data_IF_917423323890
#
_entry.id   IF_917423323890
#
_cell.length_a   1.000
_cell.length_b   1.000
_cell.length_c   1.000
_cell.angle_alpha   90.00
_cell.angle_beta   90.00
_cell.angle_gamma   90.00
#
_symmetry.space_group_name_H-M   'P 1'
#
loop_
_entity.id
_entity.type
_entity.pdbx_description
1 polymer ?
#
# COMPACT_ATOMS: atom_id res chain seq x y z
N UNK A 1 -5.95 2.47 -24.18
CA UNK A 1 -5.51 2.95 -23.30
C UNK A 1 -3.98 3.27 -24.18
N UNK A 2 -3.19 4.53 -24.06
CA UNK A 2 -2.17 4.34 -24.90
C UNK A 2 -1.29 3.41 -23.97
N UNK A 3 0.19 3.93 -24.68
CA UNK A 3 0.99 2.96 -24.25
C UNK A 3 1.58 3.86 -22.93
N UNK A 4 1.76 5.22 -22.44
CA UNK A 4 2.20 6.02 -21.31
C UNK A 4 1.25 5.52 -20.55
N UNK A 5 -0.32 5.47 -20.45
CA UNK A 5 -1.01 4.75 -19.21
C UNK A 5 -0.96 3.52 -19.18
N UNK A 6 -0.65 2.91 -20.32
CA UNK A 6 -0.59 1.26 -19.49
C UNK A 6 0.75 1.21 -18.43
N UNK A 7 1.91 1.41 -19.10
CA UNK A 7 3.43 2.03 -18.24
C UNK A 7 2.68 2.69 -16.62
N UNK A 8 2.04 3.88 -16.63
CA UNK A 8 1.75 4.32 -15.48
C UNK A 8 0.74 3.43 -14.99
N UNK A 9 0.13 2.62 -15.09
CA UNK A 9 -0.57 1.70 -14.09
C UNK A 9 0.32 0.79 -13.96
N UNK A 10 1.19 -0.03 -14.65
CA UNK A 10 2.30 -0.85 -14.23
C UNK A 10 3.11 -0.63 -13.12
N UNK A 11 3.53 0.71 -13.22
CA UNK A 11 4.29 1.28 -12.07
C UNK A 11 3.39 1.59 -10.77
N UNK A 12 2.23 1.99 -11.13
CA UNK A 12 1.31 2.34 -9.74
C UNK A 12 1.06 1.21 -8.94
N UNK A 13 0.60 0.11 -9.80
CA UNK A 13 0.61 -1.41 -9.34
C UNK A 13 1.78 -2.18 -8.86
N UNK A 14 2.61 -2.00 -9.46
CA UNK A 14 4.29 -2.02 -8.41
C UNK A 14 4.26 -1.24 -7.64
N UNK A 15 4.15 0.01 -7.64
CA UNK A 15 4.06 0.48 -5.88
C UNK A 15 3.39 0.42 -4.95
N UNK A 16 1.47 0.37 -5.22
CA UNK A 16 0.74 -0.62 -4.27
C UNK A 16 1.34 -2.36 -4.05
N UNK A 17 2.27 -2.57 -4.64
CA UNK A 17 2.40 -4.15 -4.27
C UNK A 17 3.54 -4.05 -2.83
N UNK A 18 4.60 -2.91 -3.59
CA UNK A 18 5.21 -2.80 -2.48
C UNK A 18 5.19 -2.16 -1.03
N UNK A 19 4.41 -1.39 -1.21
CA UNK A 19 3.23 -0.98 0.25
C UNK A 19 2.77 -1.97 0.76
N UNK A 20 2.34 -2.84 -0.25
CA UNK A 20 1.62 -3.73 0.92
C UNK A 20 2.27 -5.29 0.96
N UNK A 21 3.85 -5.58 0.28
CA UNK A 21 4.89 -6.39 1.04
C UNK A 21 5.19 -5.98 2.48
N UNK A 22 5.44 -4.49 2.55
CA UNK A 22 5.74 -3.54 3.98
C UNK A 22 4.43 -3.75 5.23
N UNK A 23 3.28 -3.33 4.33
CA UNK A 23 2.27 -3.60 5.31
C UNK A 23 2.09 -5.06 5.86
N UNK A 24 2.28 -5.90 4.97
CA UNK A 24 2.39 -7.56 5.42
C UNK A 24 3.34 -8.16 6.34
N UNK A 25 4.23 -7.63 6.20
CA UNK A 25 5.39 -7.86 7.32
C UNK A 25 5.01 -7.10 8.64
N UNK A 26 5.07 -5.79 8.64
CA UNK A 26 4.16 -5.54 10.26
C UNK A 26 2.85 -6.19 10.50
N UNK A 27 1.75 -6.75 9.70
CA UNK A 27 0.65 -7.04 10.30
C UNK A 27 0.78 -8.70 10.71
N UNK A 28 1.82 -9.06 10.35
CA UNK A 28 2.08 -10.57 10.48
C UNK A 28 2.76 -10.48 12.22
N UNK A 29 3.92 -9.80 11.83
CA UNK A 29 4.35 -9.58 13.20
C UNK A 29 4.08 -8.88 14.75
N UNK A 30 3.16 -8.10 14.40
CA UNK A 30 2.72 -7.03 15.16
C UNK A 30 2.03 -7.86 16.48
N UNK A 31 1.66 -9.31 16.72
CA UNK A 31 1.78 -10.23 18.15
C UNK A 31 3.01 -10.22 18.60
N UNK A 32 4.11 -9.46 18.49
CA UNK A 32 5.42 -10.50 19.01
C UNK A 32 6.10 -8.62 18.94
N UNK A 33 5.30 -7.79 18.86
CA UNK A 33 5.80 -6.22 18.82
C UNK A 33 5.72 -6.08 20.43
N UNK A 34 6.32 -5.02 21.31
CA UNK A 34 6.52 -4.67 22.49
C UNK A 34 5.07 -3.35 22.62
N UNK A 35 4.17 -3.84 23.80
CA UNK A 35 2.96 -2.99 24.00
C UNK A 35 3.10 -1.20 23.82
N UNK A 36 4.37 -0.68 23.70
CA UNK A 36 4.59 0.58 23.88
C UNK A 36 4.58 0.73 21.87
N UNK A 37 5.64 0.03 21.10
CA UNK A 37 5.27 -0.18 19.84
C UNK A 37 4.72 -0.79 18.73
N UNK A 38 3.42 -1.09 19.65
CA UNK A 38 2.10 -1.53 18.97
C UNK A 38 1.63 -0.58 18.30
N UNK A 39 1.04 0.57 19.03
CA UNK A 39 0.23 1.56 18.63
C UNK A 39 0.69 1.95 17.53
N UNK A 40 2.05 2.47 17.58
CA UNK A 40 2.85 2.93 16.45
C UNK A 40 2.99 2.00 14.76
N UNK A 41 2.64 0.51 15.48
CA UNK A 41 3.06 -0.34 14.61
C UNK A 41 1.31 -0.12 13.88
N UNK A 42 0.33 -0.47 14.38
CA UNK A 42 -1.00 -0.01 13.71
C UNK A 42 -1.29 1.01 13.43
N UNK A 43 -0.70 2.17 13.61
CA UNK A 43 -0.71 3.11 12.98
C UNK A 43 -0.20 3.55 11.70
N UNK A 44 0.95 3.06 11.54
CA UNK A 44 1.42 3.01 10.42
C UNK A 44 0.94 1.84 9.23
N UNK A 45 0.36 0.58 10.07
CA UNK A 45 -0.52 -0.09 9.06
C UNK A 45 -1.72 1.01 8.22
N UNK A 46 -2.31 1.51 9.46
CA UNK A 46 -3.16 2.37 8.49
C UNK A 46 -3.22 3.21 7.85
N UNK A 47 -1.94 3.91 7.61
CA UNK A 47 -1.54 5.08 6.70
C UNK A 47 -0.86 4.64 5.68
N UNK A 48 -0.11 3.10 5.47
CA UNK A 48 -0.10 2.32 4.16
C UNK A 48 -1.17 1.87 3.69
N UNK A 49 -2.38 1.37 4.64
CA UNK A 49 -3.81 0.96 4.19
C UNK A 49 -4.25 2.36 3.31
N UNK A 50 -4.07 3.52 3.61
CA UNK A 50 -4.94 4.71 3.31
C UNK A 50 -4.12 5.04 1.80
N UNK A 51 -2.65 5.07 1.71
CA UNK A 51 -2.29 4.87 0.69
C UNK A 51 -2.27 4.12 -0.66
N UNK A 52 -2.24 2.78 -0.04
CA UNK A 52 -2.68 1.50 -1.06
C UNK A 52 -4.42 2.42 -1.66
N UNK A 53 -4.95 2.79 -0.59
CA UNK A 53 -6.60 3.10 -1.63
C UNK A 53 -6.53 4.26 -2.10
N UNK A 54 -5.69 4.95 -1.87
CA UNK A 54 -5.72 6.59 -2.84
C UNK A 54 -5.14 5.74 -4.68
N UNK A 55 -3.38 4.90 -4.62
CA UNK A 55 -2.91 4.36 -5.40
C UNK A 55 -3.91 3.66 -6.58
N UNK A 56 -5.03 3.02 -5.70
CA UNK A 56 -5.93 1.91 -6.41
C UNK A 56 -7.17 2.93 -6.72
N UNK A 57 -7.26 4.75 -6.37
CA UNK A 57 -8.61 5.11 -6.89
C UNK A 57 -7.50 5.75 -8.41
N UNK A 58 -6.19 6.35 -8.08
CA UNK A 58 -5.66 6.62 -9.24
C UNK A 58 -5.51 6.07 -10.32
N UNK A 59 -5.29 4.64 -10.14
CA UNK A 59 -5.00 3.11 -11.04
C UNK A 59 -6.63 3.28 -11.99
N UNK A 60 -8.09 3.53 -10.81
CA UNK A 60 -9.75 3.27 -11.46
C UNK A 60 -9.44 4.12 -12.45
N UNK A 61 -8.73 5.60 -12.02
CA UNK A 61 -9.33 7.09 -13.12
C UNK A 61 -8.29 6.95 -14.15
N UNK A 62 -7.54 6.08 -14.20
CA UNK A 62 -6.60 5.69 -15.43
C UNK A 62 -7.11 4.51 -16.42
N UNK A 63 -7.59 3.49 -16.09
CA UNK A 63 -8.69 2.15 -16.62
C UNK A 63 -9.60 2.63 -17.10
N UNK A 64 -10.62 3.77 -16.64
CA UNK A 64 -11.34 4.67 -17.38
C UNK A 64 -12.10 4.76 -18.55
#
# INVERSE_FOLDING_TARGET
MDEDTAELVSRLCTRIGMIMEDASFVALTIGSVDEADRSEAIARLEMDARRIDQLIGAVRVLAS
#
